data_IF_349539605639
#
_entry.id   IF_349539605639
#
_cell.length_a   1.000
_cell.length_b   1.000
_cell.length_c   1.000
_cell.angle_alpha   90.00
_cell.angle_beta   90.00
_cell.angle_gamma   90.00
#
_symmetry.space_group_name_H-M   'P 1'
#
loop_
_entity.id
_entity.type
_entity.pdbx_description
1 polymer ?
#
# COMPACT_ATOMS: atom_id res chain seq x y z
N UNK A 1 -10.53 -2.61 5.20
CA UNK A 1 -9.17 -2.78 5.48
C UNK A 1 -9.02 -1.89 6.93
N UNK A 2 -9.23 -0.52 7.12
CA UNK A 2 -8.92 0.09 8.75
C UNK A 2 -9.01 -1.03 9.78
N UNK A 3 -10.66 -1.33 10.12
CA UNK A 3 -10.89 -2.56 10.57
C UNK A 3 -9.87 -3.72 11.34
N UNK A 4 -9.60 -4.51 10.20
CA UNK A 4 -8.25 -4.90 9.97
C UNK A 4 -7.11 -4.70 10.75
N UNK A 5 -6.54 -3.95 9.83
CA UNK A 5 -5.43 -3.37 10.42
C UNK A 5 -5.27 -2.88 11.89
N UNK A 6 -6.17 -2.25 12.46
CA UNK A 6 -5.79 -1.18 13.30
C UNK A 6 -7.04 -1.86 14.70
N UNK A 7 -7.57 -2.66 14.53
CA UNK A 7 -8.57 -3.46 15.55
C UNK A 7 -8.92 -4.74 15.23
N UNK A 8 -7.95 -5.15 14.51
CA UNK A 8 -8.54 -6.93 14.59
C UNK A 8 -9.05 -7.75 15.49
N UNK A 9 -9.97 -8.62 15.56
CA UNK A 9 -10.69 -9.11 16.89
C UNK A 9 -9.94 -10.37 16.68
N UNK A 10 -9.82 -10.80 18.65
CA UNK A 10 -9.42 -11.69 18.70
C UNK A 10 -10.41 -12.56 19.84
N UNK A 11 -10.30 -14.16 19.58
CA UNK A 11 -11.70 -14.79 19.76
C UNK A 11 -12.19 -14.13 21.44
N UNK A 12 -10.82 -14.09 22.45
CA UNK A 12 -11.05 -13.54 23.88
C UNK A 12 -9.67 -12.51 23.50
N UNK A 13 -10.00 -10.95 24.55
CA UNK A 13 -9.72 -10.22 24.70
C UNK A 13 -9.32 -9.15 24.09
N UNK A 14 -8.50 -8.21 23.91
CA UNK A 14 -8.48 -6.57 23.44
C UNK A 14 -8.08 -7.01 21.74
N UNK A 15 -8.66 -6.35 20.99
CA UNK A 15 -8.30 -6.31 19.60
C UNK A 15 -6.83 -5.69 19.33
N UNK A 16 -6.12 -6.46 18.22
CA UNK A 16 -4.71 -6.13 17.61
C UNK A 16 -5.22 -4.68 16.65
N UNK A 17 -4.08 -3.96 17.16
CA UNK A 17 -3.48 -2.66 16.37
C UNK A 17 -2.31 -3.61 15.44
N UNK A 18 -2.60 -3.77 14.66
CA UNK A 18 -1.27 -4.81 13.69
C UNK A 18 -0.06 -3.32 12.76
N UNK A 19 -1.04 -1.92 12.78
CA UNK A 19 0.15 -1.75 12.11
C UNK A 19 0.63 -0.62 13.56
N UNK A 20 0.45 -0.39 14.72
CA UNK A 20 0.92 -0.16 15.91
C UNK A 20 1.89 -1.46 16.47
N UNK A 21 2.03 -2.76 16.04
CA UNK A 21 2.29 -3.48 15.78
C UNK A 21 3.80 -3.75 15.25
N UNK A 22 3.52 -3.06 13.92
CA UNK A 22 4.51 -2.94 13.27
C UNK A 22 5.48 -1.77 13.20
N UNK A 23 5.13 -0.63 13.55
CA UNK A 23 5.86 0.53 14.21
C UNK A 23 6.99 -0.19 15.02
N UNK A 24 6.15 -0.93 16.29
CA UNK A 24 7.05 -1.16 17.39
C UNK A 24 8.26 -2.05 16.88
N UNK A 25 7.75 -3.10 16.10
CA UNK A 25 9.19 -4.67 15.64
C UNK A 25 9.93 -4.17 15.04
N UNK A 26 9.21 -2.58 13.65
CA UNK A 26 10.54 -1.72 13.07
C UNK A 26 11.70 -1.34 13.97
N UNK A 27 11.01 -0.67 14.97
CA UNK A 27 12.09 0.18 16.34
C UNK A 27 12.93 -0.75 16.68
N UNK A 28 12.27 -1.86 17.08
CA UNK A 28 12.94 -3.21 18.43
C UNK A 28 13.68 -4.11 18.06
N UNK A 29 12.87 -4.79 16.58
CA UNK A 29 13.64 -5.89 15.97
C UNK A 29 13.60 -5.54 14.59
N UNK A 30 14.24 -4.64 13.80
CA UNK A 30 13.96 -4.73 12.37
C UNK A 30 14.29 -6.03 11.64
N UNK A 31 15.36 -6.60 11.91
CA UNK A 31 15.97 -8.14 11.31
C UNK A 31 14.82 -9.20 11.48
N UNK A 32 13.78 -8.72 12.12
CA UNK A 32 12.13 -9.90 12.24
C UNK A 32 12.18 -10.26 10.95
N UNK A 33 11.91 -11.45 10.25
CA UNK A 33 10.98 -11.85 9.17
C UNK A 33 9.30 -11.94 9.86
N UNK A 34 9.10 -11.54 9.97
CA UNK A 34 7.48 -11.68 10.97
C UNK A 34 6.32 -9.93 10.94
N UNK A 35 7.30 -9.04 10.61
CA UNK A 35 6.18 -7.76 10.57
C UNK A 35 6.01 -8.06 9.34
N UNK A 36 4.38 -7.84 9.70
CA UNK A 36 3.50 -8.67 8.62
C UNK A 36 2.19 -7.85 9.23
N UNK A 37 1.04 -7.27 8.09
CA UNK A 37 -0.37 -7.13 8.59
C UNK A 37 -1.15 -7.73 7.26
N UNK A 38 -2.11 -8.19 7.82
CA UNK A 38 -2.88 -9.27 7.22
C UNK A 38 -4.36 -8.30 7.37
N UNK A 39 -4.96 -8.45 5.89
CA UNK A 39 -6.37 -7.79 5.90
C UNK A 39 -7.74 -9.15 6.04
N UNK A 40 -6.68 -9.88 5.56
CA UNK A 40 -7.47 -11.46 4.97
C UNK A 40 -8.16 -12.28 6.44
N UNK A 41 -9.23 -11.69 7.29
CA UNK A 41 -9.52 -12.41 8.36
C UNK A 41 -11.08 -13.31 7.73
N UNK A 42 -10.40 -14.16 8.06
CA UNK A 42 -11.73 -15.45 7.16
C UNK A 42 -13.10 -15.58 8.12
N UNK A 43 -12.62 -15.19 9.42
CA UNK A 43 -14.17 -15.01 10.49
C UNK A 43 -14.95 -13.63 10.07
N UNK A 44 -14.55 -12.82 9.30
CA UNK A 44 -15.36 -11.53 8.81
C UNK A 44 -15.24 -11.82 7.38
N UNK A 45 -14.94 -12.33 6.59
CA UNK A 45 -15.04 -12.30 4.89
C UNK A 45 -16.36 -11.98 4.51
N UNK A 46 -17.40 -12.82 5.11
CA UNK A 46 -19.07 -12.42 4.62
C UNK A 46 -19.34 -10.87 4.80
N UNK A 47 -19.16 -10.57 6.09
CA UNK A 47 -19.02 -9.70 6.88
C UNK A 47 -18.84 -8.11 5.95
N UNK A 48 -17.96 -8.21 5.07
CA UNK A 48 -17.44 -7.32 4.02
C UNK A 48 -17.82 -7.16 2.80
N UNK A 49 -18.68 -5.76 2.55
CA UNK A 49 -18.72 -5.59 1.21
C UNK A 49 -18.10 -5.61 -0.59
N UNK A 50 -16.54 -5.96 0.11
CA UNK A 50 -15.70 -6.80 -0.61
C UNK A 50 -14.60 -7.60 -0.14
N UNK A 51 -14.52 -8.45 -0.45
CA UNK A 51 -13.27 -9.05 0.00
C UNK A 51 -12.08 -8.11 -0.47
N UNK A 52 -10.76 -8.06 0.99
CA UNK A 52 -9.61 -7.34 0.65
C UNK A 52 -8.95 -7.63 -0.59
N UNK A 53 -8.56 -6.60 -1.67
CA UNK A 53 -8.08 -7.26 -2.60
C UNK A 53 -6.43 -7.30 -2.61
N UNK A 54 -6.30 -6.15 -1.62
CA UNK A 54 -4.73 -5.88 -1.04
C UNK A 54 -4.74 -7.41 0.13
N UNK A 55 -4.22 -8.40 0.24
CA UNK A 55 -4.77 -9.15 1.49
C UNK A 55 -3.80 -9.17 2.56
N UNK A 56 -2.12 -9.07 1.97
CA UNK A 56 -1.24 -9.46 3.48
C UNK A 56 -0.82 -8.17 2.48
N UNK A 57 0.18 -7.68 3.47
CA UNK A 57 1.93 -7.28 3.05
C UNK A 57 2.72 -7.33 4.55
N UNK A 58 4.49 -7.50 4.21
CA UNK A 58 5.12 -7.77 4.68
C UNK A 58 6.74 -6.67 4.60
N UNK A 59 7.02 -6.45 5.79
CA UNK A 59 8.17 -5.21 5.76
C UNK A 59 9.52 -6.07 5.86
N UNK A 60 10.48 -5.10 5.55
CA UNK A 60 11.94 -6.21 6.07
C UNK A 60 12.84 -4.86 6.08
N UNK A 61 13.60 -5.00 6.60
CA UNK A 61 14.98 -4.29 6.65
C UNK A 61 16.26 -4.63 6.67
N UNK A 62 16.70 -4.13 5.62
CA UNK A 62 18.16 -4.44 5.17
C UNK A 62 19.22 -3.05 5.08
N UNK A 63 20.64 -3.33 5.51
CA UNK A 63 21.06 -2.03 5.40
C UNK A 63 20.55 -0.92 5.68
N UNK A 64 19.68 -0.73 7.32
CA UNK A 64 19.23 0.06 7.64
C UNK A 64 17.83 0.65 6.45
N UNK A 65 17.54 0.26 5.53
CA UNK A 65 16.47 0.38 3.98
C UNK A 65 15.34 -0.65 4.58
N UNK A 66 14.13 0.32 4.46
CA UNK A 66 13.08 -0.09 4.77
C UNK A 66 12.27 -1.02 3.49
N UNK A 67 11.87 -2.22 3.09
CA UNK A 67 11.07 -2.54 2.15
C UNK A 67 9.91 -3.02 2.17
N UNK A 68 8.91 -3.30 1.23
CA UNK A 68 7.56 -3.52 1.77
C UNK A 68 7.49 -4.44 0.40
N UNK A 69 6.89 -5.74 0.99
CA UNK A 69 5.79 -6.83 0.04
C UNK A 69 4.38 -6.42 0.09
N UNK A 70 3.81 -6.49 -1.15
CA UNK A 70 2.71 -6.84 -0.92
C UNK A 70 1.73 -7.91 -1.55
N UNK A 71 1.15 -8.67 -1.17
CA UNK A 71 0.25 -9.54 -1.73
C UNK A 71 -1.23 -9.29 -1.85
N UNK A 72 -1.76 -9.01 -3.26
CA UNK A 72 -2.49 -8.72 -3.99
C UNK A 72 -3.46 -9.72 -4.64
N UNK A 73 -4.34 -10.46 -4.10
CA UNK A 73 -4.97 -11.60 -4.56
C UNK A 73 -5.39 -11.42 -6.14
N UNK A 74 -6.21 -10.05 -5.92
CA UNK A 74 -6.93 -9.76 -7.09
C UNK A 74 -6.57 -8.30 -7.85
N UNK A 75 -6.08 -8.12 -8.87
CA UNK A 75 -6.11 -7.13 -9.42
C UNK A 75 -6.26 -6.74 -10.59
N UNK A 76 -7.26 -6.09 -10.86
CA UNK A 76 -7.90 -4.13 -11.76
C UNK A 76 -6.29 -4.28 -12.16
N UNK A 77 -5.31 -4.30 -13.29
CA UNK A 77 -4.40 -3.63 -13.32
C UNK A 77 -4.67 -2.32 -14.43
N UNK A 78 -5.70 -1.92 -14.35
CA UNK A 78 -6.15 -0.34 -15.71
C UNK A 78 -6.33 0.50 -14.19
N UNK A 79 -7.66 0.32 -13.98
CA UNK A 79 -8.39 1.32 -12.31
C UNK A 79 -7.23 1.12 -11.10
N UNK A 80 -7.12 -0.26 -11.08
CA UNK A 80 -6.86 -0.65 -9.44
C UNK A 80 -4.93 -0.12 -9.28
N UNK A 81 -4.54 -1.23 -10.01
CA UNK A 81 -3.16 -0.89 -9.74
C UNK A 81 -2.22 0.12 -9.47
N UNK A 82 -2.47 0.72 -10.55
CA UNK A 82 -2.12 2.31 -9.97
C UNK A 82 -1.89 3.16 -8.55
N UNK A 83 -2.89 2.96 -8.04
CA UNK A 83 -3.60 3.33 -6.99
C UNK A 83 -3.08 2.83 -6.12
N UNK A 84 -2.77 1.30 -6.20
CA UNK A 84 -2.47 0.33 -5.20
C UNK A 84 -0.78 0.71 -4.94
N UNK A 85 -0.22 1.22 -6.06
CA UNK A 85 1.08 0.59 -5.83
C UNK A 85 1.31 2.44 -4.94
N UNK A 86 0.58 2.87 -5.77
CA UNK A 86 1.12 4.50 -5.10
C UNK A 86 0.70 4.40 -3.19
N UNK A 87 -0.30 3.88 -2.75
CA UNK A 87 -0.93 3.71 -1.71
C UNK A 87 0.29 2.99 -0.79
N UNK A 88 0.82 1.92 -1.13
CA UNK A 88 1.87 1.01 -0.37
C UNK A 88 3.29 1.41 -0.26
N UNK A 89 3.74 2.73 -1.38
CA UNK A 89 5.06 3.20 -1.79
C UNK A 89 4.68 4.20 -0.54
N UNK A 90 3.61 5.15 -0.28
CA UNK A 90 3.19 6.13 0.83
C UNK A 90 3.60 5.72 1.93
N UNK A 91 2.67 4.32 2.18
CA UNK A 91 3.18 3.99 3.20
C UNK A 91 4.35 3.83 4.14
N UNK A 92 4.96 2.98 3.22
CA UNK A 92 6.48 2.77 3.23
C UNK A 92 7.31 4.10 3.25
N UNK A 93 7.40 4.68 2.83
CA UNK A 93 7.66 6.30 3.18
C UNK A 93 7.07 6.89 4.44
N UNK A 94 6.22 6.94 4.67
CA UNK A 94 5.80 7.24 6.34
C UNK A 94 5.97 6.55 7.02
N UNK A 95 6.14 5.16 7.63
CA UNK A 95 7.19 4.18 8.31
C UNK A 95 8.38 4.03 8.52
N UNK A 96 8.94 4.50 7.14
CA UNK A 96 10.12 5.10 7.07
C UNK A 96 10.79 5.98 8.24
N UNK A 97 10.09 7.25 7.65
CA UNK A 97 10.35 8.56 8.42
C UNK A 97 9.95 7.86 9.58
N UNK A 98 8.99 7.29 10.61
CA UNK A 98 8.44 7.33 11.69
C UNK A 98 9.74 6.62 12.45
N UNK A 99 10.61 5.38 11.70
CA UNK A 99 11.55 4.53 12.33
C UNK A 99 12.81 5.35 11.68
N UNK A 100 13.03 5.98 11.34
CA UNK A 100 14.55 6.57 11.00
C UNK A 100 14.97 5.33 9.93
N UNK A 101 14.68 5.09 9.25
CA UNK A 101 14.97 3.89 8.26
C UNK A 101 14.99 5.19 6.87
N UNK A 102 16.06 4.34 5.64
CA UNK A 102 15.96 4.90 4.40
C UNK A 102 14.99 4.20 3.90
N UNK A 103 14.58 4.39 2.01
CA UNK A 103 14.10 3.74 1.78
C UNK A 103 14.77 2.51 0.82
N UNK A 104 13.84 1.26 0.74
CA UNK A 104 14.36 0.00 0.29
C UNK A 104 12.99 -0.23 -1.22
N UNK A 105 12.54 -1.45 -1.49
CA UNK A 105 11.92 -1.38 -2.43
C UNK A 105 10.45 -1.81 -1.95
N UNK A 106 9.77 -1.59 -2.90
CA UNK A 106 8.56 -2.02 -3.25
C UNK A 106 8.00 -2.98 -4.03
N UNK A 107 8.15 -4.25 -3.60
CA UNK A 107 7.36 -5.56 -4.12
C UNK A 107 6.11 -5.59 -4.12
N UNK A 108 5.56 -5.99 -5.81
CA UNK A 108 4.02 -5.98 -5.92
C UNK A 108 3.96 -6.98 -6.26
N UNK A 109 3.23 -8.16 -5.84
CA UNK A 109 2.75 -9.77 -6.00
C UNK A 109 1.20 -9.78 -6.26
N UNK A 110 0.82 -10.12 -7.57
CA UNK A 110 -0.27 -10.07 -8.00
C UNK A 110 -0.69 -11.93 -7.85
N UNK A 111 -2.47 -11.90 -7.65
CA UNK A 111 -2.44 -13.19 -7.63
C UNK A 111 -3.29 -12.98 -9.15
N UNK A 112 -4.71 -12.89 -9.16
CA UNK A 112 -5.12 -12.88 -10.25
C UNK A 112 -5.16 -11.48 -10.85
N UNK A 113 -4.26 -11.20 -12.01
CA UNK A 113 -4.39 -9.93 -12.49
C UNK A 113 -4.45 -10.09 -13.83
N UNK A 114 -5.46 -8.77 -13.92
CA UNK A 114 -6.58 -8.85 -15.26
C UNK A 114 -6.64 -7.40 -15.25
N UNK A 115 -7.66 -7.36 -16.96
CA UNK A 115 -7.48 -6.32 -17.68
C UNK A 115 -9.33 -6.39 -18.02
N UNK A 116 -10.00 -5.56 -17.43
CA UNK A 116 -11.59 -5.78 -18.21
C UNK A 116 -11.79 -5.81 -19.61
N UNK A 117 -12.55 -6.36 -20.38
CA UNK A 117 -12.99 -6.23 -21.50
C UNK A 117 -13.09 -5.09 -22.45
N UNK A 118 -13.63 -3.94 -21.33
CA UNK A 118 -14.40 -2.60 -21.65
C UNK A 118 -13.00 -1.84 -21.62
N UNK A 119 -11.84 -2.04 -21.16
CA UNK A 119 -10.83 -1.44 -20.77
C UNK A 119 -9.63 -1.02 -21.66
N UNK A 120 -9.71 -2.16 -22.71
CA UNK A 120 -8.67 -2.32 -23.73
C UNK A 120 -8.01 -1.26 -24.58
N UNK A 121 -9.41 -0.60 -25.11
CA UNK A 121 -8.82 0.76 -25.82
C UNK A 121 -8.24 1.96 -25.36
N UNK A 122 -8.55 1.78 -23.23
CA UNK A 122 -7.42 2.58 -22.98
C UNK A 122 -6.28 2.21 -22.44
N UNK A 123 -6.36 0.61 -22.50
CA UNK A 123 -4.99 0.28 -22.34
C UNK A 123 -4.16 0.55 -23.68
N UNK A 124 -4.30 0.29 -24.37
CA UNK A 124 -3.79 0.42 -25.96
C UNK A 124 -3.25 1.59 -26.13
N UNK A 125 -4.42 2.84 -25.21
CA UNK A 125 -3.92 4.12 -25.61
C UNK A 125 -2.73 4.77 -24.43
N UNK A 126 -2.48 3.75 -23.56
CA UNK A 126 -1.67 3.83 -22.52
C UNK A 126 -0.38 3.50 -22.63
N UNK A 127 -0.54 2.39 -23.46
CA UNK A 127 1.34 1.83 -23.94
C UNK A 127 1.08 2.07 -25.37
N UNK A 128 0.55 3.27 -25.80
CA UNK A 128 1.27 4.02 -26.85
C UNK A 128 1.91 5.40 -26.42
N UNK A 129 1.81 5.83 -25.06
CA UNK A 129 2.61 6.78 -24.49
C UNK A 129 4.26 6.47 -23.65
N UNK A 130 5.29 7.69 -24.16
CA UNK A 130 6.43 7.62 -23.65
C UNK A 130 6.30 7.84 -22.05
N UNK A 131 6.97 7.14 -20.71
CA UNK A 131 6.29 7.39 -19.79
C UNK A 131 7.44 8.45 -19.40
N UNK A 132 6.99 9.51 -18.48
CA UNK A 132 7.65 10.65 -18.02
C UNK A 132 8.88 9.95 -16.78
N UNK A 133 9.47 11.02 -16.17
CA UNK A 133 10.23 10.61 -15.18
C UNK A 133 9.13 10.55 -13.69
N UNK A 134 9.79 9.59 -13.42
CA UNK A 134 9.01 9.38 -11.85
C UNK A 134 8.90 11.04 -11.03
N UNK A 135 7.42 11.03 -10.39
CA UNK A 135 7.72 12.65 -9.32
C UNK A 135 8.60 11.72 -8.09
N UNK A 136 9.01 13.10 -7.41
CA UNK A 136 9.61 12.93 -6.11
C UNK A 136 8.15 13.05 -5.02
N UNK A 137 8.67 12.63 -3.83
CA UNK A 137 7.51 12.66 -2.61
C UNK A 137 8.52 13.38 -1.78
N UNK A 138 7.86 14.23 -1.37
CA UNK A 138 8.75 15.48 -0.14
C UNK A 138 7.57 14.83 1.01
N UNK A 139 8.13 14.30 2.31
CA UNK A 139 7.11 14.74 3.52
C UNK A 139 7.57 15.99 4.19
N UNK A 140 6.55 17.00 4.29
CA UNK A 140 6.48 17.97 4.50
C UNK A 140 6.53 18.03 6.13
N UNK A 141 6.73 17.16 6.73
CA UNK A 141 6.43 17.55 8.43
C UNK A 141 6.58 15.60 8.85
N UNK A 142 7.06 15.96 10.25
CA UNK A 142 7.46 14.47 10.47
C UNK A 142 6.57 14.40 11.92
N UNK A 143 5.37 13.77 11.97
CA UNK A 143 4.22 13.90 12.96
C UNK A 143 5.41 12.60 14.04
N UNK A 144 4.28 12.62 15.26
CA UNK A 144 5.10 12.22 16.65
C UNK A 144 4.45 10.88 16.14
N UNK A 145 3.60 10.60 15.63
CA UNK A 145 2.92 9.00 15.49
C UNK A 145 2.65 9.10 14.00
N UNK A 146 2.89 7.89 13.30
CA UNK A 146 2.23 7.45 12.02
C UNK A 146 0.70 7.87 11.75
N UNK A 147 0.61 8.20 12.94
CA UNK A 147 -1.25 8.58 12.96
C UNK A 147 -1.59 10.21 12.78
N UNK A 148 -0.78 10.33 12.92
CA UNK A 148 -0.94 12.22 13.07
C UNK A 148 -0.16 12.62 12.13
N UNK A 149 0.06 12.05 10.53
CA UNK A 149 0.06 12.10 9.47
C UNK A 149 -1.39 13.11 9.07
N UNK A 150 -1.23 14.70 8.44
CA UNK A 150 -2.36 15.04 7.77
C UNK A 150 -2.30 15.21 6.23
N UNK A 151 -2.91 15.78 5.34
CA UNK A 151 -2.86 15.84 3.50
C UNK A 151 -1.90 16.67 3.33
N UNK A 152 -1.73 17.93 4.13
CA UNK A 152 -1.05 18.94 3.77
C UNK A 152 0.34 18.41 3.98
N UNK A 153 0.25 17.13 4.66
CA UNK A 153 2.02 16.64 5.13
C UNK A 153 2.78 16.29 4.25
N UNK A 154 1.66 15.98 2.42
CA UNK A 154 2.78 15.25 1.81
C UNK A 154 2.62 16.35 0.07
N UNK A 155 3.62 16.14 -0.37
CA UNK A 155 3.94 16.92 -1.74
C UNK A 155 4.59 16.20 -2.93
N UNK A 156 3.98 16.34 -3.85
CA UNK A 156 4.54 15.38 -5.21
C UNK A 156 5.06 16.42 -5.89
N UNK A 157 6.52 16.64 -5.81
CA UNK A 157 7.28 17.42 -6.80
C UNK A 157 7.41 16.82 -8.26
N UNK A 158 7.64 17.61 -9.14
CA UNK A 158 7.93 17.53 -10.58
C UNK A 158 7.15 15.94 -11.23
N UNK A 159 5.93 16.33 -10.63
CA UNK A 159 5.27 15.09 -11.14
C UNK A 159 4.53 15.82 -12.76
N UNK A 160 4.76 14.93 -13.23
CA UNK A 160 4.51 14.84 -15.06
C UNK A 160 3.59 13.89 -15.37
N UNK A 161 2.42 14.12 -16.23
CA UNK A 161 1.13 12.98 -16.54
C UNK A 161 0.94 13.61 -17.94
N UNK A 162 0.60 12.43 -18.41
CA UNK A 162 -0.05 12.88 -19.65
C UNK A 162 -1.45 12.66 -19.63
N UNK A 163 -2.64 13.03 -20.47
CA UNK A 163 -3.96 13.47 -20.02
C UNK A 163 -4.85 12.27 -19.25
N UNK A 164 -5.89 12.71 -18.50
CA UNK A 164 -6.38 11.10 -18.22
C UNK A 164 -7.34 10.68 -19.13
N UNK A 165 -7.11 9.04 -18.98
CA UNK A 165 -7.85 8.28 -19.84
C UNK A 165 -8.91 8.10 -19.08
N UNK A 166 -10.28 7.79 -19.05
CA UNK A 166 -11.57 7.88 -18.22
C UNK A 166 -12.02 6.40 -18.67
N UNK A 167 -11.89 5.32 -17.74
CA UNK A 167 -12.67 4.03 -17.90
C UNK A 167 -13.67 3.66 -16.83
N UNK A 168 -15.31 3.08 -17.44
CA UNK A 168 -15.96 2.43 -16.59
C UNK A 168 -15.42 1.39 -15.72
N UNK A 169 -15.82 1.57 -14.32
CA UNK A 169 -15.80 0.87 -13.18
C UNK A 169 -17.02 -0.43 -13.19
N UNK A 170 -16.04 -1.99 -13.53
CA UNK A 170 -16.70 -3.18 -13.58
C UNK A 170 -17.71 -3.16 -12.30
N UNK A 171 -18.74 -3.34 -12.83
CA UNK A 171 -19.65 -4.03 -11.15
C UNK A 171 -19.64 -5.90 -11.72
#
# INVERSE_FOLDING_TARGET
YGKQWRSWPKPDGEPVDQIAQVVEQLRSNPDSRRIMVSAWNVGELDQMALLPCHALFQFYVANRRLSCQLYQRSADVFLGVPFNIASYALLTHMLAQQCDLELGDFVWTGGDCHLYLNHLEQVEQQLSRLPFQSPQLALLRRPASLFDYEFADFEFRNYQFHPSIKAPVAV
#
